data_IF_687334203169
#
_entry.id   IF_687334203169
#
_cell.length_a   1.000
_cell.length_b   1.000
_cell.length_c   1.000
_cell.angle_alpha   90.00
_cell.angle_beta   90.00
_cell.angle_gamma   90.00
#
_symmetry.space_group_name_H-M   'P 1'
#
loop_
_entity.id
_entity.type
_entity.pdbx_description
1 polymer ?
#
# COMPACT_ATOMS: atom_id res chain seq x y z
N UNK A 1 7.46 17.26 -19.51
CA UNK A 1 7.25 17.47 -18.75
C UNK A 1 6.89 16.93 -18.07
N UNK A 2 6.66 16.54 -17.26
CA UNK A 2 6.63 15.67 -16.12
C UNK A 2 5.47 15.48 -15.76
N UNK A 3 4.48 14.55 -15.72
CA UNK A 3 3.09 14.81 -15.19
C UNK A 3 3.51 14.23 -13.82
N UNK A 4 2.46 14.56 -12.75
CA UNK A 4 2.79 13.98 -11.19
C UNK A 4 2.76 12.51 -11.56
N UNK A 5 3.31 11.84 -10.45
CA UNK A 5 3.04 10.65 -10.31
C UNK A 5 2.00 9.96 -9.38
N UNK A 6 1.71 8.48 -9.45
CA UNK A 6 0.47 7.94 -9.47
C UNK A 6 1.32 6.39 -8.62
N UNK A 7 0.24 6.43 -7.41
CA UNK A 7 0.01 4.84 -6.81
C UNK A 7 -1.28 4.39 -6.60
N UNK A 8 -1.06 2.73 -6.90
CA UNK A 8 -1.94 1.85 -7.13
C UNK A 8 -2.34 1.39 -5.50
N UNK A 9 -3.46 1.53 -5.04
CA UNK A 9 -3.58 0.62 -3.13
C UNK A 9 -4.71 -0.23 -3.68
N UNK A 10 -4.87 -1.27 -2.75
CA UNK A 10 -6.19 -2.09 -2.81
C UNK A 10 -6.59 -2.12 -1.61
N UNK A 11 -7.68 -2.14 -1.12
CA UNK A 11 -8.30 -2.85 -0.10
C UNK A 11 -9.28 -4.30 -0.01
N UNK A 12 -8.81 -4.87 0.57
CA UNK A 12 -8.99 -6.37 0.89
C UNK A 12 -9.73 -7.20 1.87
N UNK A 13 -10.40 -8.13 1.58
CA UNK A 13 -11.64 -8.94 2.61
C UNK A 13 -9.99 -9.23 3.58
N UNK A 14 -10.66 -9.42 4.32
CA UNK A 14 -9.44 -9.84 5.66
C UNK A 14 -8.96 -11.24 5.21
N UNK A 15 -9.84 -12.39 5.09
CA UNK A 15 -9.03 -13.14 4.17
C UNK A 15 -8.54 -13.10 3.27
N UNK A 16 -8.65 -12.64 2.26
CA UNK A 16 -7.64 -12.83 1.14
C UNK A 16 -6.14 -11.51 1.63
N UNK A 17 -6.11 -10.73 3.15
CA UNK A 17 -5.41 -10.25 3.58
C UNK A 17 -4.10 -11.32 4.17
N UNK A 18 -5.03 -11.91 5.10
CA UNK A 18 -4.70 -12.76 5.52
C UNK A 18 -3.41 -14.03 4.93
N UNK A 19 -4.10 -14.11 3.71
CA UNK A 19 -3.25 -15.13 2.72
C UNK A 19 -2.26 -14.16 2.31
N UNK A 20 -2.54 -12.89 1.29
CA UNK A 20 -1.45 -12.32 0.67
C UNK A 20 -0.26 -11.99 1.97
N UNK A 21 -0.39 -11.60 2.96
CA UNK A 21 0.66 -11.61 4.20
C UNK A 21 1.23 -12.77 4.68
N UNK A 22 0.69 -14.04 4.22
CA UNK A 22 0.95 -15.22 4.77
C UNK A 22 1.45 -16.24 3.94
N UNK A 23 1.00 -17.37 3.35
CA UNK A 23 1.26 -18.35 2.40
C UNK A 23 0.67 -17.95 1.02
N UNK A 24 0.02 -16.75 1.15
CA UNK A 24 -0.09 -16.94 -0.53
C UNK A 24 -0.81 -17.80 -1.44
N UNK A 25 -1.69 -18.43 -1.13
CA UNK A 25 -2.16 -19.71 -1.63
C UNK A 25 -3.33 -19.82 -2.63
N UNK A 26 -4.34 -18.92 -2.14
CA UNK A 26 -5.13 -18.59 -2.66
C UNK A 26 -5.07 -18.20 -3.94
N UNK A 27 -5.94 -18.65 -5.00
CA UNK A 27 -5.80 -18.54 -7.15
C UNK A 27 -6.21 -16.90 -6.70
N UNK A 28 -6.84 -16.04 -6.08
CA UNK A 28 -6.54 -14.66 -6.22
C UNK A 28 -5.33 -14.29 -5.20
N UNK A 29 -4.67 -14.25 -4.40
CA UNK A 29 -3.32 -13.95 -3.90
C UNK A 29 -2.41 -14.32 -5.06
N UNK A 30 -1.91 -15.26 -6.00
CA UNK A 30 -1.65 -15.38 -6.64
C UNK A 30 -1.45 -14.45 -7.92
N UNK A 31 -2.96 -14.27 -8.20
CA UNK A 31 -3.50 -13.08 -9.48
C UNK A 31 -2.48 -12.20 -8.91
N UNK A 32 -2.85 -11.28 -7.87
CA UNK A 32 -2.62 -10.21 -7.69
C UNK A 32 -1.01 -10.31 -7.23
N UNK A 33 -0.22 -10.71 -6.59
CA UNK A 33 1.35 -11.04 -6.93
C UNK A 33 1.83 -11.09 -7.84
N UNK A 34 0.92 -12.37 -8.95
CA UNK A 34 2.36 -12.04 -10.42
C UNK A 34 1.35 -10.62 -11.21
N UNK A 35 0.25 -10.16 -10.49
CA UNK A 35 0.37 -8.55 -11.86
C UNK A 35 1.57 -8.18 -11.23
N UNK A 36 2.04 -7.78 -9.61
CA UNK A 36 3.13 -6.94 -8.99
C UNK A 36 4.24 -6.89 -9.98
N UNK A 37 4.30 -8.45 -9.64
CA UNK A 37 5.76 -8.84 -10.31
C UNK A 37 6.02 -9.00 -11.97
N UNK A 38 4.77 -8.86 -12.94
CA UNK A 38 4.59 -8.72 -14.32
C UNK A 38 5.09 -6.83 -14.45
N UNK A 39 4.47 -6.03 -13.86
CA UNK A 39 5.06 -4.68 -14.07
C UNK A 39 5.82 -4.27 -12.72
N UNK A 40 7.12 -5.36 -12.46
CA UNK A 40 7.81 -5.05 -12.18
C UNK A 40 8.34 -4.23 -10.81
N UNK A 41 6.80 -4.74 -9.90
CA UNK A 41 6.38 -3.93 -8.60
C UNK A 41 6.55 -4.80 -7.59
N UNK A 42 6.04 -4.34 -5.86
CA UNK A 42 5.89 -5.76 -5.17
C UNK A 42 4.76 -5.06 -4.24
N UNK A 43 3.54 -6.08 -3.83
CA UNK A 43 2.37 -5.69 -3.09
C UNK A 43 3.12 -5.24 -1.38
N UNK A 44 3.34 -4.35 -1.26
CA UNK A 44 3.28 -4.05 0.61
C UNK A 44 2.00 -3.54 1.20
N UNK A 45 2.04 -4.56 2.38
CA UNK A 45 0.92 -3.99 2.60
C UNK A 45 1.34 -2.68 4.25
N UNK A 46 0.13 -2.32 4.09
CA UNK A 46 0.27 -0.41 4.52
C UNK A 46 0.64 -0.72 6.67
N UNK A 47 -0.32 -2.07 6.79
CA UNK A 47 0.50 -2.22 8.81
C UNK A 47 1.91 -2.47 8.34
N UNK A 48 2.24 -3.42 7.67
CA UNK A 48 3.63 -4.16 7.71
C UNK A 48 4.81 -2.96 7.49
N UNK A 49 4.11 -1.56 6.83
CA UNK A 49 5.15 -0.78 5.81
C UNK A 49 5.49 0.30 7.63
N UNK A 50 4.44 0.51 7.94
CA UNK A 50 4.31 1.07 9.30
C UNK A 50 5.09 0.57 10.58
N UNK A 51 4.45 -0.86 10.77
CA UNK A 51 5.32 -1.29 11.54
C UNK A 51 7.12 -1.49 11.15
N UNK A 52 6.86 -1.91 9.78
CA UNK A 52 9.05 -1.79 9.52
C UNK A 52 9.40 -0.27 10.02
N UNK A 53 8.80 0.66 9.70
CA UNK A 53 9.05 2.13 9.68
C UNK A 53 9.32 2.10 11.39
N UNK A 54 8.25 2.10 12.52
CA UNK A 54 8.55 1.91 13.67
C UNK A 54 9.55 1.12 14.29
N UNK A 55 9.66 -0.49 14.04
CA UNK A 55 10.65 -0.99 14.35
C UNK A 55 11.79 -0.45 13.50
N UNK A 56 12.64 0.04 12.77
CA UNK A 56 13.53 0.88 12.50
C UNK A 56 13.82 2.11 13.30
N UNK A 57 12.90 2.50 13.71
CA UNK A 57 12.99 4.12 14.56
C UNK A 57 13.47 3.68 15.64
N UNK A 58 13.27 2.48 15.98
CA UNK A 58 13.25 1.82 17.81
C UNK A 58 14.85 1.43 17.77
N UNK A 59 15.23 0.65 16.90
CA UNK A 59 16.69 0.58 16.44
C UNK A 59 17.19 1.63 15.99
N UNK A 60 17.04 2.70 15.60
CA UNK A 60 18.77 3.98 15.10
C UNK A 60 18.14 4.56 15.54
N UNK A 61 17.47 5.10 16.67
CA UNK A 61 17.23 6.32 17.34
C UNK A 61 15.81 7.06 16.75
N UNK A 62 14.55 6.76 17.81
CA UNK A 62 13.53 7.35 17.10
C UNK A 62 13.36 8.82 17.39
N UNK A 63 14.36 9.61 17.71
CA UNK A 63 14.42 11.46 17.71
C UNK A 63 14.87 11.22 16.28
N UNK A 64 15.00 10.62 15.13
CA UNK A 64 15.85 10.97 14.04
C UNK A 64 14.46 10.60 12.84
N UNK A 65 13.18 10.05 13.74
CA UNK A 65 12.10 9.71 12.15
C UNK A 65 10.85 10.87 12.93
N UNK A 66 10.76 11.57 12.20
CA UNK A 66 9.73 12.38 12.56
C UNK A 66 8.05 12.01 13.20
N UNK A 67 8.07 11.04 12.13
CA UNK A 67 6.49 10.12 12.15
C UNK A 67 6.56 9.14 13.03
N UNK A 68 7.02 9.10 13.93
CA UNK A 68 7.36 8.15 14.35
C UNK A 68 5.55 7.30 15.66
N UNK A 69 6.44 8.51 16.68
CA UNK A 69 5.19 8.62 17.61
C UNK A 69 3.50 8.78 16.75
N UNK A 70 3.41 9.21 15.68
CA UNK A 70 2.12 9.30 14.89
C UNK A 70 1.81 7.96 14.41
N UNK A 71 3.20 7.24 13.95
CA UNK A 71 2.92 5.78 12.99
C UNK A 71 2.41 4.50 14.35
N UNK A 72 3.36 4.90 15.51
CA UNK A 72 3.25 4.26 16.68
C UNK A 72 1.82 3.96 16.82
N UNK A 73 0.96 5.39 17.35
CA UNK A 73 -0.15 5.48 17.69
C UNK A 73 -1.18 5.05 16.83
N UNK A 74 -0.81 4.89 15.63
CA UNK A 74 -1.69 4.00 14.41
C UNK A 74 -2.05 2.30 14.66
N UNK A 75 -0.72 1.83 14.56
CA UNK A 75 -0.82 0.80 14.52
C UNK A 75 -0.84 -0.06 15.93
N UNK A 76 -0.69 0.99 16.69
CA UNK A 76 -0.93 0.18 18.17
C UNK A 76 -3.03 0.58 18.63
N UNK A 77 -3.61 1.20 17.85
CA UNK A 77 -4.51 1.29 17.84
C UNK A 77 -5.53 0.35 16.77
N UNK A 78 -6.58 -0.29 17.62
CA UNK A 78 -6.95 -1.87 17.33
C UNK A 78 -7.71 -1.49 15.83
N UNK A 79 -9.01 -0.36 15.80
CA UNK A 79 -9.31 0.07 14.48
C UNK A 79 -8.65 0.64 13.40
N UNK A 80 -7.70 1.08 13.83
CA UNK A 80 -6.73 1.38 12.55
C UNK A 80 -5.36 0.62 11.84
N UNK A 81 -5.59 -0.47 12.91
CA UNK A 81 -4.86 -1.16 12.77
C UNK A 81 -5.10 -2.48 12.03
N UNK A 82 -6.84 -2.74 12.07
CA UNK A 82 -7.33 -3.50 11.54
C UNK A 82 -7.50 -3.13 9.77
N UNK A 83 -7.79 -2.06 9.78
CA UNK A 83 -7.72 -1.35 8.02
C UNK A 83 -6.60 -0.97 7.39
N UNK A 84 -5.99 -0.88 8.28
CA UNK A 84 -3.98 -0.92 7.87
C UNK A 84 -4.13 -2.30 7.16
N UNK A 85 -4.29 -3.52 8.06
CA UNK A 85 -4.25 -4.49 7.57
C UNK A 85 -4.38 -5.02 6.10
N UNK A 86 -5.70 -4.47 5.88
CA UNK A 86 -6.38 -5.18 4.77
C UNK A 86 -5.88 -4.03 3.41
N UNK A 87 -4.97 -3.10 3.96
CA UNK A 87 -4.83 -1.80 2.53
C UNK A 87 -3.30 -2.44 2.39
N UNK A 88 -3.18 -2.79 0.30
CA UNK A 88 -2.15 -2.63 0.21
C UNK A 88 -1.63 -1.71 -0.71
N UNK A 89 -0.36 -1.73 -1.18
CA UNK A 89 0.28 -0.69 -2.16
C UNK A 89 0.57 -1.46 -2.80
N UNK A 90 0.95 -0.92 -4.16
CA UNK A 90 1.85 -1.39 -5.18
C UNK A 90 3.06 -0.51 -5.35
N UNK A 91 4.35 -1.05 -5.13
CA UNK A 91 5.53 -0.12 -5.19
C UNK A 91 6.05 -0.77 -6.24
N UNK A 92 7.21 -0.14 -7.07
CA UNK A 92 8.03 -0.27 -7.78
C UNK A 92 9.62 -0.27 -7.35
N UNK A 93 10.14 -0.77 -7.14
CA UNK A 93 11.50 -1.04 -5.86
C UNK A 93 10.78 -0.33 -4.59
N UNK A 94 11.52 0.65 -4.27
CA UNK A 94 11.19 1.38 -3.12
C UNK A 94 10.48 2.62 -3.62
N UNK A 95 9.55 2.67 -4.65
CA UNK A 95 9.40 4.10 -5.21
C UNK A 95 7.64 3.65 -4.66
N UNK A 96 6.80 4.48 -3.54
CA UNK A 96 5.87 4.68 -3.39
C UNK A 96 4.69 5.15 -4.78
N UNK A 97 5.53 5.72 -5.53
CA UNK A 97 4.56 6.49 -7.07
C UNK A 97 5.74 6.35 -7.91
N UNK A 98 4.80 6.01 -9.17
CA UNK A 98 5.53 5.94 -10.27
C UNK A 98 5.21 6.19 -11.62
N UNK A 99 5.30 6.18 -12.86
CA UNK A 99 4.68 6.99 -13.82
C UNK A 99 3.18 6.54 -14.06
N UNK A 100 2.21 7.32 -14.87
CA UNK A 100 0.71 6.84 -14.76
C UNK A 100 0.58 5.77 -15.87
N UNK A 101 1.52 5.35 -16.86
CA UNK A 101 1.99 4.24 -17.45
C UNK A 101 1.20 2.82 -16.91
N UNK A 102 2.61 2.82 -15.44
CA UNK A 102 2.86 1.69 -14.87
C UNK A 102 1.56 1.86 -13.79
N UNK A 103 1.09 2.67 -13.44
CA UNK A 103 -0.40 2.51 -12.62
C UNK A 103 -1.33 2.37 -13.63
N UNK A 104 -1.54 2.69 -14.41
CA UNK A 104 -2.97 2.15 -15.07
C UNK A 104 -2.89 0.80 -15.69
N UNK A 105 -1.26 0.36 -16.03
CA UNK A 105 -1.44 -1.17 -16.55
C UNK A 105 -1.89 -1.81 -15.36
N UNK A 106 -1.08 -1.34 -13.82
CA UNK A 106 -1.59 -2.40 -12.83
C UNK A 106 -3.24 -1.89 -12.47
N UNK A 107 -3.96 -1.22 -12.55
CA UNK A 107 -5.22 -1.12 -12.05
C UNK A 107 -6.11 -2.03 -13.03
N UNK A 108 -5.52 -2.05 -14.72
CA UNK A 108 -6.06 -2.22 -15.44
C UNK A 108 -6.59 -3.99 -15.69
N UNK A 109 -5.31 -4.29 -14.93
CA UNK A 109 -5.13 -5.97 -14.69
C UNK A 109 -5.79 -5.89 -13.38
N UNK A 110 -6.16 -5.24 -12.49
CA UNK A 110 -7.03 -5.78 -11.11
C UNK A 110 -8.34 -5.55 -11.67
N UNK A 111 -8.28 -4.72 -12.18
CA UNK A 111 -9.77 -4.33 -12.25
C UNK A 111 -10.49 -5.89 -13.13
N UNK A 112 -9.32 -6.42 -14.03
CA UNK A 112 -10.24 -7.47 -14.67
C UNK A 112 -10.18 -9.17 -14.20
N UNK A 113 -9.47 -9.09 -12.77
CA UNK A 113 -9.75 -10.37 -11.96
C UNK A 113 -11.20 -10.12 -11.82
N UNK A 114 -11.47 -11.47 -11.10
CA UNK A 114 -12.90 -12.22 -11.03
C UNK A 114 -12.62 -12.17 -8.98
N UNK A 115 -12.70 -11.08 -8.69
CA UNK A 115 -12.11 -11.08 -7.53
C UNK A 115 -13.85 -11.47 -6.05
N UNK A 116 -14.30 -11.52 -6.85
CA UNK A 116 -15.95 -11.88 -6.33
C UNK A 116 -16.19 -10.34 -5.08
N UNK A 117 -16.20 -10.80 -3.44
CA UNK A 117 -16.38 -9.67 -2.54
C UNK A 117 -14.88 -9.62 -1.95
N UNK A 118 -13.87 -9.85 -2.62
CA UNK A 118 -12.41 -10.05 -1.72
C UNK A 118 -11.80 -8.89 -2.15
N UNK A 119 -11.36 -8.05 -3.18
CA UNK A 119 -11.24 -6.77 -3.64
C UNK A 119 -12.34 -5.97 -3.18
N UNK A 120 -12.31 -4.73 -2.34
CA UNK A 120 -13.16 -4.07 -1.92
C UNK A 120 -13.43 -2.87 -2.63
N UNK A 121 -11.92 -2.47 -2.79
CA UNK A 121 -11.63 -1.06 -3.39
C UNK A 121 -10.11 -0.84 -4.49
N UNK A 122 -9.69 -0.34 -5.57
CA UNK A 122 -9.25 0.04 -6.55
C UNK A 122 -8.81 1.51 -6.04
N UNK A 123 -7.69 2.05 -6.16
CA UNK A 123 -7.44 3.31 -5.92
C UNK A 123 -6.31 3.97 -6.66
N UNK A 124 -6.34 4.40 -7.57
CA UNK A 124 -5.37 5.46 -8.56
C UNK A 124 -5.18 7.06 -8.06
N UNK A 125 -4.24 6.34 -7.26
CA UNK A 125 -3.89 8.10 -6.04
C UNK A 125 -3.19 8.41 -6.91
N UNK A 126 -3.40 9.77 -7.30
CA UNK A 126 -2.79 10.61 -7.94
C UNK A 126 -1.87 11.74 -6.99
N UNK A 127 -0.26 11.63 -7.25
CA UNK A 127 0.47 12.76 -6.25
C UNK A 127 0.31 14.18 -6.11
N UNK A 128 -0.36 14.82 -7.31
CA UNK A 128 -0.67 16.01 -7.21
C UNK A 128 -1.31 16.84 -6.14
N UNK A 129 -1.28 17.54 -5.20
CA UNK A 129 -2.22 17.64 -4.06
C UNK A 129 -3.57 18.39 -4.39
N UNK A 130 -3.37 18.79 -5.46
CA UNK A 130 -4.82 19.44 -6.09
C UNK A 130 -6.14 18.46 -6.14
N UNK A 131 -5.60 17.48 -6.67
CA UNK A 131 -6.55 16.15 -6.77
C UNK A 131 -6.30 15.45 -5.91
N UNK A 132 -5.23 15.22 -4.97
CA UNK A 132 -5.27 14.09 -3.81
C UNK A 132 -4.42 14.85 -2.92
N UNK A 133 -5.87 15.58 -1.98
CA UNK A 133 -5.26 16.04 -0.73
C UNK A 133 -4.62 15.18 0.34
N UNK A 134 -3.50 15.88 0.55
CA UNK A 134 -2.87 15.40 1.42
C UNK A 134 -2.89 15.80 2.97
N UNK A 135 -2.23 15.32 4.15
CA UNK A 135 -2.42 15.39 5.30
C UNK A 135 -1.86 16.60 5.66
N UNK A 136 -2.27 17.40 6.78
CA UNK A 136 -0.94 18.86 7.02
C UNK A 136 0.08 18.57 6.87
N UNK A 137 0.86 19.31 6.52
CA UNK A 137 2.29 18.96 6.16
C UNK A 137 2.86 18.04 7.47
N UNK A 138 3.85 17.74 7.47
CA UNK A 138 3.77 17.30 8.63
C UNK A 138 5.29 17.83 8.76
N UNK A 139 5.44 18.75 8.91
CA UNK A 139 6.43 19.35 9.24
C UNK A 139 7.36 18.89 10.14
N UNK A 140 7.27 18.12 10.03
CA UNK A 140 8.22 17.15 10.38
C UNK A 140 9.40 18.31 10.58
#
# INVERSE_FOLDING_TARGET
MSGWLYQIRIKVSEGLSKDLRGLNKLPLSKEITKIATDNKSRLVCTFDAFASYCAEAEKEGIEQYELYHWTKATIDNPEKKAKHLKSFAFYEGNNQVYSKKLALSIEKRLKNLDSGSDILEINLINSNPANNPQPPERVD
#
